data_IF_007705045239
#
_entry.id   IF_007705045239
#
_cell.length_a   1.000
_cell.length_b   1.000
_cell.length_c   1.000
_cell.angle_alpha   90.00
_cell.angle_beta   90.00
_cell.angle_gamma   90.00
#
_symmetry.space_group_name_H-M   'P 1'
#
loop_
_entity.id
_entity.type
_entity.pdbx_description
1 polymer ?
#
# COMPACT_ATOMS: atom_id res chain seq x y z
N UNK A 1 -1.04 19.17 -8.82
CA UNK A 1 -1.79 18.55 -7.86
C UNK A 1 -3.29 19.41 -7.87
N UNK A 2 -3.65 19.42 -8.81
CA UNK A 2 -5.39 19.97 -9.08
C UNK A 2 -5.60 18.18 -9.64
N UNK A 3 -7.27 18.36 -9.09
CA UNK A 3 -8.32 17.19 -9.68
C UNK A 3 -8.51 17.61 -10.96
N UNK A 4 -9.27 16.84 -11.42
CA UNK A 4 -9.94 16.41 -13.07
C UNK A 4 -11.32 17.30 -12.97
N UNK A 5 -10.70 18.60 -13.63
CA UNK A 5 -12.17 19.96 -13.40
C UNK A 5 -13.62 19.03 -14.28
N UNK A 6 -13.81 17.80 -14.75
CA UNK A 6 -14.81 17.17 -15.44
C UNK A 6 -15.26 16.64 -14.44
N UNK A 7 -14.66 15.44 -13.60
CA UNK A 7 -15.03 14.51 -12.70
C UNK A 7 -15.08 15.74 -11.14
N UNK A 8 -14.39 16.47 -11.02
CA UNK A 8 -14.32 17.36 -9.89
C UNK A 8 -14.74 18.76 -10.04
N UNK A 9 -15.58 19.25 -10.62
CA UNK A 9 -15.97 20.67 -11.09
C UNK A 9 -15.62 21.99 -10.00
N UNK A 10 -15.93 21.17 -8.19
CA UNK A 10 -15.48 21.72 -7.14
C UNK A 10 -14.39 22.12 -6.79
N UNK A 11 -13.52 21.01 -6.90
CA UNK A 11 -11.84 20.54 -6.75
C UNK A 11 -12.52 19.34 -5.59
N UNK A 12 -11.86 19.77 -4.54
CA UNK A 12 -11.67 18.86 -3.47
C UNK A 12 -13.10 19.22 -2.13
N UNK A 13 -13.22 20.64 -2.40
CA UNK A 13 -14.12 21.31 -1.24
C UNK A 13 -15.38 19.69 -1.33
N UNK A 14 -16.44 19.46 -2.29
CA UNK A 14 -17.24 18.91 -1.67
C UNK A 14 -17.37 17.22 -1.06
N UNK A 15 -15.94 16.85 -1.71
CA UNK A 15 -15.51 15.47 -0.76
C UNK A 15 -14.91 16.08 0.71
N UNK A 16 -14.09 17.18 1.18
CA UNK A 16 -13.99 17.57 2.06
C UNK A 16 -15.09 18.34 3.33
N UNK A 17 -16.31 18.10 2.43
CA UNK A 17 -17.78 18.68 3.38
C UNK A 17 -18.06 17.35 3.55
N UNK A 18 -18.21 16.15 2.49
CA UNK A 18 -18.56 14.72 3.04
C UNK A 18 -17.77 14.22 4.14
N UNK A 19 -16.41 14.19 4.01
CA UNK A 19 -15.60 13.79 5.12
C UNK A 19 -16.14 14.55 6.61
N UNK A 20 -16.39 15.48 6.93
CA UNK A 20 -17.21 16.12 7.72
C UNK A 20 -18.54 15.64 8.08
N UNK A 21 -19.31 15.79 7.11
CA UNK A 21 -20.82 15.46 7.30
C UNK A 21 -20.98 13.83 8.14
N UNK A 22 -20.00 13.25 6.62
CA UNK A 22 -20.06 11.51 7.45
C UNK A 22 -19.28 11.52 8.47
N UNK A 23 -18.46 11.80 9.29
CA UNK A 23 -17.92 11.88 10.38
C UNK A 23 -16.34 10.92 9.58
N UNK A 24 -16.13 11.24 8.61
CA UNK A 24 -14.84 10.19 7.97
C UNK A 24 -13.88 10.73 8.74
N UNK A 25 -13.03 10.01 9.52
CA UNK A 25 -11.88 10.06 9.98
C UNK A 25 -11.00 10.18 9.37
N UNK A 26 -10.34 9.81 8.48
CA UNK A 26 -9.51 10.37 7.62
C UNK A 26 -9.87 10.56 6.19
N UNK A 27 -9.19 10.85 5.12
CA UNK A 27 -8.75 10.72 3.76
C UNK A 27 -8.16 10.87 3.49
N UNK A 28 -7.62 9.27 2.62
CA UNK A 28 -5.98 9.36 1.42
C UNK A 28 -5.98 9.97 0.41
N UNK A 29 -5.20 10.26 -0.37
CA UNK A 29 -4.96 10.66 -1.62
C UNK A 29 -4.27 9.42 -2.36
N UNK A 30 -4.32 8.74 -3.74
CA UNK A 30 -2.97 7.93 -4.13
C UNK A 30 -2.44 9.11 -4.97
N UNK A 31 -1.22 8.63 -5.36
CA UNK A 31 -0.23 9.48 -6.04
C UNK A 31 1.22 8.67 -6.40
N UNK A 32 2.27 8.58 -7.63
CA UNK A 32 2.93 8.08 -7.59
C UNK A 32 4.56 8.54 -6.68
N UNK A 33 5.65 8.34 -6.96
CA UNK A 33 6.93 9.21 -6.19
C UNK A 33 7.04 10.19 -7.08
N UNK A 34 6.95 10.25 -7.72
CA UNK A 34 7.74 11.10 -8.54
C UNK A 34 6.60 11.85 -9.16
N UNK A 35 5.23 12.27 -8.70
CA UNK A 35 4.40 12.61 -9.36
C UNK A 35 3.69 12.37 -10.02
N UNK A 36 3.78 11.39 -10.89
CA UNK A 36 2.96 10.52 -11.93
C UNK A 36 4.12 9.06 -12.27
N UNK A 37 3.75 8.25 -13.16
CA UNK A 37 4.31 7.53 -13.21
C UNK A 37 5.58 7.08 -13.96
N UNK A 38 6.28 8.42 -15.07
CA UNK A 38 7.36 8.44 -15.78
C UNK A 38 7.78 10.16 -15.62
N UNK A 39 7.07 10.63 -14.36
CA UNK A 39 7.22 12.12 -14.02
C UNK A 39 6.18 13.01 -13.95
N UNK A 40 6.42 14.21 -14.45
CA UNK A 40 5.59 15.12 -13.98
C UNK A 40 5.77 15.72 -15.82
N UNK A 41 4.49 16.30 -15.96
CA UNK A 41 4.38 16.86 -17.49
C UNK A 41 5.13 18.17 -17.61
N UNK A 42 5.96 18.30 -18.83
CA UNK A 42 6.40 19.47 -18.61
C UNK A 42 5.49 20.80 -19.02
N UNK A 43 4.42 20.57 -19.62
CA UNK A 43 3.09 21.51 -19.56
C UNK A 43 2.41 21.57 -17.97
N UNK A 44 3.20 21.38 -16.83
CA UNK A 44 1.97 21.88 -15.95
C UNK A 44 1.85 22.86 -15.38
N UNK A 45 1.34 23.43 -14.91
CA UNK A 45 0.86 25.16 -13.76
C UNK A 45 1.84 25.25 -13.28
N UNK A 46 2.44 24.63 -12.14
CA UNK A 46 3.33 24.30 -11.18
C UNK A 46 4.64 26.31 -10.86
N UNK A 47 4.82 26.88 -9.79
CA UNK A 47 5.21 28.00 -9.60
C UNK A 47 6.71 27.61 -10.22
N UNK A 48 7.25 28.75 -10.71
CA UNK A 48 8.56 28.87 -11.03
C UNK A 48 9.61 28.79 -10.03
N UNK A 49 9.26 28.73 -8.62
CA UNK A 49 10.45 28.03 -7.39
C UNK A 49 10.51 26.75 -7.80
N UNK A 50 8.94 25.97 -8.12
CA UNK A 50 9.47 24.55 -8.24
C UNK A 50 9.74 23.79 -9.58
N UNK A 51 9.44 24.85 -10.49
CA UNK A 51 9.95 24.19 -11.48
C UNK A 51 11.38 23.96 -11.62
N UNK A 52 12.23 24.78 -11.09
CA UNK A 52 13.56 25.29 -11.06
C UNK A 52 14.03 24.12 -10.24
N UNK A 53 13.47 23.45 -9.38
CA UNK A 53 13.17 21.72 -8.57
C UNK A 53 13.10 20.97 -9.48
N UNK A 54 12.86 20.91 -10.90
CA UNK A 54 12.77 19.86 -11.13
C UNK A 54 13.48 19.76 -12.67
N UNK A 55 13.56 18.67 -12.81
CA UNK A 55 14.97 18.81 -14.53
C UNK A 55 14.05 17.62 -15.10
N UNK A 56 14.38 17.82 -17.04
CA UNK A 56 14.10 17.25 -17.70
C UNK A 56 14.41 15.82 -17.96
N UNK A 57 13.61 14.96 -18.28
CA UNK A 57 14.12 13.65 -18.34
C UNK A 57 12.99 12.94 -19.08
N UNK A 58 13.63 12.52 -20.33
CA UNK A 58 12.72 11.26 -21.09
C UNK A 58 11.03 12.10 -21.47
N UNK A 59 11.27 13.32 -21.76
CA UNK A 59 9.85 14.29 -22.25
C UNK A 59 8.91 14.10 -20.82
N UNK A 60 9.52 14.01 -19.74
CA UNK A 60 8.94 14.70 -18.48
C UNK A 60 9.87 15.11 -17.73
N UNK A 61 9.31 15.65 -16.45
CA UNK A 61 10.07 16.64 -15.32
C UNK A 61 9.98 15.35 -14.31
N UNK A 62 11.43 15.07 -13.55
CA UNK A 62 11.55 14.44 -12.27
C UNK A 62 11.93 15.68 -11.34
N UNK A 63 12.00 15.06 -9.73
CA UNK A 63 12.67 15.96 -8.86
C UNK A 63 13.95 15.79 -9.15
N UNK A 64 14.61 17.12 -8.53
CA UNK A 64 15.57 17.65 -9.25
C UNK A 64 17.03 16.76 -8.82
N UNK A 65 17.86 16.59 -9.14
CA UNK A 65 19.37 16.09 -9.31
C UNK A 65 20.31 16.18 -8.22
N UNK A 66 19.81 17.05 -7.66
CA UNK A 66 20.46 17.72 -5.90
C UNK A 66 19.36 17.46 -4.60
N UNK A 67 19.82 17.44 -3.20
CA UNK A 67 19.22 17.09 -2.42
C UNK A 67 18.04 17.87 -1.78
N UNK A 68 18.78 19.30 -2.42
CA UNK A 68 17.76 20.43 -2.06
C UNK A 68 16.89 20.85 -2.76
N UNK A 69 16.94 20.51 -4.10
CA UNK A 69 15.75 20.66 -5.11
C UNK A 69 15.16 19.63 -5.17
N UNK A 70 15.12 18.26 -4.64
CA UNK A 70 14.73 17.13 -4.07
C UNK A 70 13.25 16.92 -3.29
N UNK A 71 13.98 17.82 -2.11
CA UNK A 71 13.36 18.80 -0.73
C UNK A 71 12.59 19.44 -0.72
N UNK A 72 12.87 20.43 -1.97
CA UNK A 72 11.66 21.35 -2.10
C UNK A 72 10.46 20.95 -3.20
N UNK A 73 10.75 19.83 -3.95
CA UNK A 73 9.49 19.35 -4.70
C UNK A 73 8.83 18.57 -3.28
N UNK A 74 9.13 17.76 -2.80
CA UNK A 74 8.81 16.76 -1.62
C UNK A 74 7.78 17.53 -0.66
N UNK A 75 8.34 18.72 -0.23
CA UNK A 75 7.48 20.03 0.95
C UNK A 75 6.50 20.67 -0.31
N UNK A 76 6.78 20.72 -0.90
CA UNK A 76 5.94 21.73 -2.22
C UNK A 76 4.45 20.31 -2.21
N UNK A 77 5.28 19.37 -2.50
CA UNK A 77 4.43 18.22 -2.85
C UNK A 77 3.36 17.80 -1.62
N UNK A 78 3.92 17.34 -0.86
CA UNK A 78 2.91 16.97 1.09
C UNK A 78 2.16 18.07 1.12
N UNK A 79 3.15 19.62 1.40
CA UNK A 79 2.02 20.52 1.84
C UNK A 79 0.99 20.66 1.05
N UNK A 80 0.60 20.99 -0.30
CA UNK A 80 -0.41 21.13 -1.28
C UNK A 80 -1.20 20.02 -0.85
N UNK A 81 -1.12 18.81 -0.90
CA UNK A 81 -1.64 18.03 -0.51
C UNK A 81 -2.46 18.33 1.15
N UNK A 82 -1.67 18.19 1.94
CA UNK A 82 -2.08 18.57 2.86
C UNK A 82 -3.67 19.62 3.09
N UNK A 83 -3.07 20.98 2.62
CA UNK A 83 -3.57 22.38 2.97
C UNK A 83 -4.99 21.95 1.91
N UNK A 84 -5.37 21.17 0.98
CA UNK A 84 -6.04 20.41 0.50
C UNK A 84 -6.99 19.53 1.32
N UNK A 85 -6.43 19.27 2.35
CA UNK A 85 -7.41 18.45 3.37
C UNK A 85 -7.63 16.98 3.67
N UNK A 86 -6.45 16.66 2.60
CA UNK A 86 -5.84 14.96 3.09
C UNK A 86 -4.78 14.83 4.08
N UNK A 87 -5.14 13.45 5.03
CA UNK A 87 -4.88 12.87 5.90
C UNK A 87 -3.39 12.00 6.18
N UNK A 88 -3.66 11.35 4.98
CA UNK A 88 -2.50 10.31 4.00
C UNK A 88 -2.41 10.39 2.87
N UNK A 89 -1.35 10.11 1.95
CA UNK A 89 -1.14 9.38 0.82
C UNK A 89 -0.96 8.11 0.54
N UNK A 90 -1.21 7.19 -0.31
CA UNK A 90 -0.96 6.19 -0.68
C UNK A 90 -0.25 6.50 -1.84
N UNK A 91 1.45 6.07 -1.75
CA UNK A 91 2.67 6.53 -2.52
C UNK A 91 2.56 5.12 -3.44
N UNK A 92 3.09 5.34 -4.62
CA UNK A 92 2.98 4.14 -5.49
C UNK A 92 4.55 4.34 -6.59
N UNK A 93 4.47 3.52 -7.33
CA UNK A 93 5.67 3.11 -8.01
C UNK A 93 7.09 3.91 -7.55
N UNK A 94 7.31 3.52 -6.39
CA UNK A 94 8.62 3.75 -5.85
C UNK A 94 9.51 3.14 -6.16
N UNK A 95 9.48 1.87 -6.30
CA UNK A 95 10.70 0.84 -6.88
C UNK A 95 11.09 1.14 -7.97
N UNK A 96 10.32 1.64 -8.59
CA UNK A 96 11.02 2.35 -10.14
C UNK A 96 11.32 3.91 -10.41
N UNK A 97 11.66 4.59 -8.79
CA UNK A 97 12.43 5.90 -8.58
C UNK A 97 13.97 5.40 -9.53
N UNK A 98 14.71 4.50 -8.56
CA UNK A 98 15.79 4.10 -9.26
C UNK A 98 16.18 3.78 -10.85
N UNK A 99 15.16 3.06 -11.43
CA UNK A 99 15.65 3.29 -12.99
C UNK A 99 15.08 4.93 -13.52
N UNK A 100 14.50 5.32 -12.75
CA UNK A 100 13.95 6.73 -13.32
C UNK A 100 15.64 7.67 -13.61
N UNK A 101 16.01 7.63 -12.82
CA UNK A 101 17.61 8.35 -12.56
C UNK A 101 18.77 7.75 -13.23
N UNK A 102 18.69 6.42 -13.44
CA UNK A 102 19.90 5.21 -14.53
C UNK A 102 20.58 6.32 -15.67
N UNK A 103 21.68 6.22 -15.51
CA UNK A 103 22.32 7.08 -16.96
C UNK A 103 22.89 8.57 -15.80
N UNK A 104 22.46 8.74 -14.80
CA UNK A 104 23.09 9.57 -13.93
C UNK A 104 24.48 9.38 -12.95
N UNK A 105 25.21 10.14 -12.43
CA UNK A 105 26.05 9.58 -11.74
C UNK A 105 25.89 9.53 -10.28
N UNK A 106 24.61 9.64 -10.28
CA UNK A 106 24.40 9.48 -8.24
C UNK A 106 22.90 9.06 -8.50
N UNK A 107 22.58 8.38 -9.05
CA UNK A 107 21.22 7.58 -9.41
C UNK A 107 20.87 6.92 -7.88
N UNK A 108 21.57 6.49 -7.21
CA UNK A 108 21.26 5.56 -6.08
C UNK A 108 20.95 7.25 -4.86
N UNK A 109 21.97 7.64 -5.27
CA UNK A 109 22.05 8.93 -3.84
C UNK A 109 20.44 9.56 -4.19
N UNK A 110 20.28 9.58 -5.49
CA UNK A 110 18.76 10.69 -5.91
C UNK A 110 17.80 9.60 -5.55
N UNK A 111 17.29 8.81 -6.05
CA UNK A 111 16.72 7.59 -5.42
C UNK A 111 16.34 7.60 -4.07
N UNK A 112 17.52 7.44 -3.37
CA UNK A 112 17.11 7.07 -2.23
C UNK A 112 17.34 8.86 -1.15
N UNK A 113 17.16 10.06 -2.01
CA UNK A 113 16.88 11.64 -1.89
C UNK A 113 15.34 11.82 -1.82
N UNK A 114 14.66 10.93 -2.67
CA UNK A 114 13.92 11.15 -2.82
C UNK A 114 12.76 10.09 -1.85
N UNK A 115 13.45 8.98 -1.83
CA UNK A 115 12.11 8.22 -0.86
C UNK A 115 12.76 9.20 0.43
N UNK A 116 13.22 9.48 1.31
CA UNK A 116 13.94 10.29 2.49
C UNK A 116 13.37 11.50 2.75
N UNK A 117 13.16 12.37 1.19
CA UNK A 117 12.33 13.51 1.41
C UNK A 117 10.69 13.55 1.33
N UNK A 118 10.64 12.46 0.86
CA UNK A 118 9.25 11.87 1.04
C UNK A 118 8.73 11.99 2.16
N UNK A 119 9.36 10.48 3.07
CA UNK A 119 8.86 10.16 4.64
C UNK A 119 9.18 11.61 5.76
N UNK A 120 10.26 12.16 5.35
CA UNK A 120 10.13 13.69 6.06
C UNK A 120 9.39 14.53 5.99
N UNK A 121 8.81 15.12 4.73
CA UNK A 121 8.17 15.75 4.69
C UNK A 121 6.35 15.66 4.97
N UNK A 122 5.86 14.22 4.94
CA UNK A 122 5.19 13.05 5.29
C UNK A 122 5.07 13.36 6.99
N UNK A 123 6.11 13.36 7.78
CA UNK A 123 6.24 13.21 9.06
C UNK A 123 5.94 14.43 9.47
N UNK A 124 6.32 15.76 8.68
CA UNK A 124 6.86 17.25 9.38
C UNK A 124 5.02 17.52 8.98
N UNK A 125 4.62 17.40 8.31
CA UNK A 125 2.96 17.89 7.98
C UNK A 125 2.05 16.76 8.94
N UNK A 126 2.47 15.64 9.80
CA UNK A 126 1.63 14.95 10.12
C UNK A 126 0.49 13.99 9.85
N UNK A 127 1.11 13.51 8.32
CA UNK A 127 0.41 12.74 7.65
C UNK A 127 0.57 11.10 7.88
N UNK A 128 -0.08 11.06 7.59
CA UNK A 128 0.41 8.85 7.15
C UNK A 128 0.60 8.47 5.98
N UNK A 129 1.26 7.40 5.37
CA UNK A 129 2.08 7.17 4.44
C UNK A 129 1.63 5.62 4.50
N UNK A 130 1.35 5.21 2.97
CA UNK A 130 1.54 3.97 2.91
C UNK A 130 2.01 3.80 1.59
N UNK A 131 3.24 3.12 1.29
CA UNK A 131 3.62 2.85 0.51
C UNK A 131 3.81 1.53 -0.24
N UNK A 132 3.88 1.92 -1.68
CA UNK A 132 3.04 0.83 -2.75
C UNK A 132 4.28 0.72 -3.99
N UNK A 133 4.41 -0.76 -4.34
CA UNK A 133 5.32 -0.62 -5.11
C UNK A 133 7.11 -0.48 -4.63
N UNK A 134 7.08 -0.79 -3.48
CA UNK A 134 8.02 -0.27 -2.65
C UNK A 134 9.34 -1.20 -2.41
N UNK A 135 8.85 -2.81 -3.02
CA UNK A 135 9.73 -4.01 -2.57
C UNK A 135 11.10 -3.39 -3.31
N UNK A 136 12.12 -2.89 -2.79
CA UNK A 136 13.89 -2.58 -3.04
C UNK A 136 14.63 -2.39 -1.71
N UNK A 137 15.58 -2.49 -1.89
CA UNK A 137 16.47 -2.16 -0.58
C UNK A 137 16.35 -0.90 -0.33
N UNK A 138 16.07 0.48 -1.25
CA UNK A 138 16.37 2.05 -1.06
C UNK A 138 15.12 1.90 -0.07
N UNK A 139 13.66 1.62 -0.42
CA UNK A 139 12.82 2.08 0.22
C UNK A 139 12.86 0.81 1.55
N UNK A 140 13.06 -0.42 1.66
CA UNK A 140 12.87 -1.27 2.69
C UNK A 140 14.16 -0.68 4.17
N UNK A 141 15.68 -0.04 3.74
CA UNK A 141 16.69 0.22 4.62
C UNK A 141 16.36 1.68 4.53
N UNK A 142 15.47 2.77 3.93
CA UNK A 142 15.28 3.71 4.09
C UNK A 142 13.91 4.50 5.22
N UNK A 143 13.10 3.29 5.68
CA UNK A 143 11.96 3.28 5.95
C UNK A 143 12.51 3.56 7.16
N UNK A 144 11.16 5.26 7.42
CA UNK A 144 11.44 5.64 8.92
C UNK A 144 10.18 6.31 9.46
N UNK A 145 9.53 6.39 8.48
CA UNK A 145 8.17 7.40 9.36
C UNK A 145 6.96 6.16 8.32
N UNK A 146 7.06 5.43 7.78
CA UNK A 146 5.80 4.98 6.98
C UNK A 146 5.14 4.39 7.70
N UNK A 147 3.77 3.94 7.77
CA UNK A 147 2.90 3.41 8.49
C UNK A 147 2.37 2.22 7.88
N UNK A 148 2.96 2.16 6.78
CA UNK A 148 2.26 0.74 6.18
C UNK A 148 3.47 0.53 4.80
N UNK A 149 3.28 -0.60 4.33
CA UNK A 149 3.74 -1.31 2.85
C UNK A 149 3.25 -2.02 2.62
N UNK A 150 2.83 -2.01 1.19
CA UNK A 150 2.32 -3.10 0.10
C UNK A 150 3.12 -4.75 0.22
N UNK A 151 2.80 -5.55 0.16
CA UNK A 151 3.32 -6.72 0.53
C UNK A 151 3.11 -7.72 -0.43
N UNK A 152 2.31 -7.48 -1.46
CA UNK A 152 1.54 -8.32 -2.46
C UNK A 152 1.72 -7.71 -4.27
N UNK A 153 1.86 -8.65 -4.74
CA UNK A 153 0.90 -7.84 -6.43
C UNK A 153 -0.08 -7.36 -6.14
N UNK A 154 -0.77 -6.89 -7.11
CA UNK A 154 -2.25 -6.36 -7.13
C UNK A 154 -3.21 -7.75 -7.40
N UNK A 155 -4.19 -7.65 -6.23
CA UNK A 155 -5.54 -8.46 -5.84
C UNK A 155 -6.01 -8.50 -7.49
N UNK A 156 -6.51 -9.40 -8.00
CA UNK A 156 -7.24 -9.13 -9.37
C UNK A 156 -8.73 -10.34 -8.86
N UNK A 157 -9.84 -9.62 -8.98
CA UNK A 157 -11.19 -10.00 -9.04
C UNK A 157 -11.50 -11.26 -10.04
N UNK A 158 -12.17 -12.19 -9.50
CA UNK A 158 -12.50 -13.48 -10.12
C UNK A 158 -11.05 -14.12 -10.45
N UNK A 159 -10.05 -14.13 -10.28
CA UNK A 159 -8.67 -14.67 -10.35
C UNK A 159 -7.96 -15.86 -9.42
N UNK A 160 -8.32 -17.28 -9.64
CA UNK A 160 -7.85 -17.63 -8.15
C UNK A 160 -6.60 -17.87 -8.46
N UNK A 161 -5.54 -18.06 -9.31
CA UNK A 161 -4.29 -18.05 -9.40
C UNK A 161 -3.35 -17.35 -8.97
N UNK A 162 -4.05 -15.89 -9.43
CA UNK A 162 -3.92 -14.37 -9.02
C UNK A 162 -3.83 -14.30 -7.30
N UNK A 163 -5.16 -14.99 -7.11
CA UNK A 163 -5.63 -15.08 -5.42
C UNK A 163 -4.28 -15.50 -4.75
N UNK A 164 -3.87 -16.89 -5.26
CA UNK A 164 -3.34 -17.97 -4.36
C UNK A 164 -1.85 -17.42 -4.42
N UNK A 165 -1.08 -16.65 -5.40
CA UNK A 165 0.02 -15.91 -5.74
C UNK A 165 -0.20 -14.58 -4.54
N UNK A 166 -0.64 -13.52 -4.67
CA UNK A 166 -0.85 -12.73 -3.81
C UNK A 166 -1.07 -13.37 -2.22
N UNK A 167 -1.75 -14.30 -1.63
CA UNK A 167 -1.59 -14.88 -0.41
C UNK A 167 -0.45 -15.16 -0.06
N UNK A 168 0.24 -15.99 -1.12
CA UNK A 168 1.73 -16.35 -1.01
C UNK A 168 2.96 -15.40 -0.73
N UNK A 169 2.46 -14.33 -1.64
CA UNK A 169 3.59 -12.63 -1.82
C UNK A 169 3.21 -12.38 -0.26
N UNK A 170 1.86 -12.01 0.39
CA UNK A 170 1.59 -11.40 1.00
C UNK A 170 2.13 -11.68 2.67
N UNK A 171 2.32 -12.86 2.47
CA UNK A 171 2.42 -13.59 4.02
C UNK A 171 4.23 -13.54 3.92
N UNK A 172 4.46 -14.37 2.59
CA UNK A 172 5.80 -14.27 2.82
C UNK A 172 6.84 -12.99 2.69
N UNK A 173 6.50 -11.69 2.44
CA UNK A 173 7.03 -10.86 2.23
C UNK A 173 6.52 -9.88 3.84
N UNK A 174 5.90 -10.17 4.40
CA UNK A 174 5.73 -9.95 5.68
C UNK A 174 6.71 -10.71 6.85
N UNK A 175 7.66 -11.65 6.68
CA UNK A 175 8.29 -11.95 7.52
C UNK A 175 9.73 -10.83 7.62
N UNK A 176 9.94 -9.70 6.59
CA UNK A 176 10.93 -8.94 6.48
C UNK A 176 10.29 -7.92 6.23
N UNK A 177 8.82 -7.13 5.78
CA UNK A 177 8.76 -5.64 5.99
C UNK A 177 8.01 -5.69 7.02
N UNK A 178 7.15 -6.59 7.65
CA UNK A 178 6.24 -6.68 8.61
C UNK A 178 7.54 -6.11 9.98
N UNK A 179 8.71 -6.27 9.97
CA UNK A 179 9.17 -5.85 11.33
C UNK A 179 9.44 -4.59 11.23
N UNK A 180 9.08 -4.26 10.45
CA UNK A 180 9.46 -2.04 10.46
C UNK A 180 8.05 -1.56 10.44
N UNK A 181 6.92 -1.74 9.26
CA UNK A 181 6.30 -1.45 8.98
C UNK A 181 4.57 -2.12 9.01
N UNK A 182 2.99 -1.70 9.03
CA UNK A 182 2.25 -2.58 8.66
C UNK A 182 2.10 -3.30 7.30
N UNK A 183 1.86 -4.56 7.42
CA UNK A 183 1.92 -5.22 5.91
C UNK A 183 0.20 -5.18 5.17
N UNK A 184 0.61 -3.87 4.18
CA UNK A 184 -0.80 -3.85 2.70
C UNK A 184 -0.72 -4.87 2.43
N UNK A 185 -1.35 -5.61 2.62
CA UNK A 185 -2.16 -7.06 1.82
C UNK A 185 -3.27 -6.37 0.81
N UNK A 186 -2.88 -5.26 0.20
CA UNK A 186 -4.08 -4.51 -0.94
C UNK A 186 -5.69 -5.21 -0.35
N UNK A 187 -6.86 -4.13 -1.21
CA UNK A 187 -8.17 -4.12 -1.05
C UNK A 187 -8.33 -5.70 -1.20
N UNK A 188 -9.83 -5.76 -1.32
CA UNK A 188 -10.37 -6.80 -2.09
C UNK A 188 -11.92 -6.59 -2.07
N UNK A 189 -12.53 -7.52 -2.84
CA UNK A 189 -13.98 -6.95 -3.20
C UNK A 189 -14.81 -8.09 -2.16
N UNK A 190 -15.46 -7.63 -1.63
CA UNK A 190 -16.14 -8.76 -0.58
C UNK A 190 -17.71 -9.55 -1.72
N UNK A 191 -17.67 -8.73 -2.46
CA UNK A 191 -18.98 -9.45 -3.69
C UNK A 191 -18.09 -10.38 -4.68
N UNK A 192 -16.62 -10.30 -4.43
CA UNK A 192 -15.98 -11.67 -5.42
C UNK A 192 -16.23 -12.74 -5.29
N UNK A 193 -17.25 -13.60 -6.53
CA UNK A 193 -17.86 -14.70 -5.93
C UNK A 193 -16.95 -16.26 -5.74
N UNK A 194 -15.47 -15.70 -6.21
CA UNK A 194 -14.68 -16.86 -6.47
C UNK A 194 -13.41 -16.81 -5.32
N UNK A 195 -13.68 -15.68 -5.09
CA UNK A 195 -12.09 -15.26 -4.04
C UNK A 195 -12.21 -14.48 -2.84
N UNK A 196 -13.75 -13.97 -2.86
CA UNK A 196 -14.09 -12.76 -1.43
C UNK A 196 -14.41 -13.29 -0.44
N UNK A 197 -14.22 -14.54 -0.11
CA UNK A 197 -14.56 -14.89 1.60
C UNK A 197 -12.37 -15.65 1.53
N UNK A 198 -11.81 -15.46 0.66
CA UNK A 198 -10.38 -16.21 0.68
C UNK A 198 -9.85 -14.77 1.25
N UNK A 199 -10.27 -13.73 0.45
CA UNK A 199 -9.73 -12.72 0.65
C UNK A 199 -10.05 -12.21 2.14
N UNK A 200 -11.40 -11.93 2.50
CA UNK A 200 -11.86 -11.32 3.80
C UNK A 200 -10.89 -11.92 4.99
N UNK A 201 -10.84 -13.26 5.15
CA UNK A 201 -10.13 -14.46 5.89
C UNK A 201 -8.74 -14.12 6.10
N UNK A 202 -8.29 -13.61 4.83
CA UNK A 202 -6.94 -13.01 5.05
C UNK A 202 -6.31 -11.93 5.49
N UNK A 203 -7.65 -11.07 5.57
CA UNK A 203 -7.47 -9.54 5.64
C UNK A 203 -7.72 -9.74 7.16
N UNK A 204 -8.12 -10.73 7.80
CA UNK A 204 -8.69 -10.65 9.16
C UNK A 204 -7.37 -10.56 10.46
N UNK A 205 -6.27 -11.82 9.37
CA UNK A 205 -4.83 -11.76 10.61
C UNK A 205 -3.55 -11.32 9.65
N UNK A 206 -4.01 -10.39 8.67
CA UNK A 206 -2.96 -9.34 8.20
C UNK A 206 -2.11 -8.49 8.94
N UNK A 207 -2.96 -8.08 10.31
CA UNK A 207 -2.73 -7.01 11.05
C UNK A 207 -2.61 -5.38 10.32
N UNK A 208 -2.46 -6.01 9.17
CA UNK A 208 -2.65 -4.42 7.90
C UNK A 208 -3.71 -3.51 7.52
N UNK A 209 -4.02 -2.59 7.26
CA UNK A 209 -4.92 -2.00 6.65
C UNK A 209 -6.21 -3.39 5.94
N UNK A 210 -7.61 -2.80 6.23
CA UNK A 210 -8.16 -3.78 5.31
C UNK A 210 -9.81 -2.79 5.00
N UNK A 211 -9.48 -2.77 3.70
CA UNK A 211 -9.91 -1.66 2.51
C UNK A 211 -10.41 -2.39 1.30
N UNK A 212 -11.81 -2.54 0.97
CA UNK A 212 -12.71 -2.58 0.01
C UNK A 212 -12.83 -1.97 -1.75
N UNK A 213 -12.97 -2.00 -2.17
CA UNK A 213 -12.81 -1.77 -3.90
C UNK A 213 -14.20 -2.32 -4.41
N UNK A 214 -15.66 -2.63 -3.86
CA UNK A 214 -16.89 -2.98 -4.07
C UNK A 214 -17.64 -1.78 -4.71
N UNK A 215 -17.88 -1.66 -6.02
CA UNK A 215 -18.78 -0.62 -6.20
C UNK A 215 -19.89 -0.30 -5.14
N UNK A 216 -20.46 0.92 -4.85
CA UNK A 216 -21.82 1.35 -3.88
C UNK A 216 -22.93 0.15 -4.45
N UNK A 217 -23.18 -0.39 -3.43
CA UNK A 217 -24.38 -1.38 -3.16
C UNK A 217 -23.82 -3.28 -3.90
N UNK A 218 -22.94 -3.48 -4.11
CA UNK A 218 -22.24 -4.43 -4.49
C UNK A 218 -21.71 -5.14 -3.55
N UNK A 219 -21.84 -4.44 -1.81
CA UNK A 219 -21.17 -5.06 -0.80
C UNK A 219 -22.18 -6.31 -0.13
N UNK A 220 -21.17 -7.53 0.00
CA UNK A 220 -21.29 -8.84 0.64
C UNK A 220 -21.26 -8.94 2.13
N UNK A 221 -22.55 -8.81 3.07
CA UNK A 221 -21.92 -8.05 4.38
C UNK A 221 -21.64 -9.41 4.98
N UNK A 222 -21.82 -10.57 4.35
CA UNK A 222 -21.06 -11.87 5.30
C UNK A 222 -19.89 -12.21 4.98
N UNK A 223 -18.95 -11.27 4.13
CA UNK A 223 -17.70 -11.35 3.68
C UNK A 223 -17.23 -9.95 4.38
N UNK A 224 -17.96 -9.32 5.02
CA UNK A 224 -17.60 -8.01 5.81
C UNK A 224 -17.61 -7.74 7.29
N UNK A 225 -18.41 -8.48 7.93
CA UNK A 225 -19.00 -8.53 9.14
C UNK A 225 -18.30 -9.41 10.12
N UNK A 226 -17.89 -10.56 9.49
CA UNK A 226 -16.70 -10.86 10.78
C UNK A 226 -15.42 -10.78 10.59
N UNK A 227 -15.42 -9.17 9.77
CA UNK A 227 -14.25 -8.64 10.40
C UNK A 227 -14.41 -7.64 11.02
N UNK A 228 -15.39 -7.32 11.76
CA UNK A 228 -15.56 -6.39 12.67
C UNK A 228 -16.89 -6.77 13.69
N UNK A 229 -16.27 -5.82 15.01
CA UNK A 229 -17.31 -5.67 16.15
C UNK A 229 -18.60 -5.01 15.75
N UNK A 230 -19.19 -5.64 16.67
CA UNK A 230 -20.93 -4.23 16.76
C UNK A 230 -21.02 -3.02 16.77
N UNK A 231 -19.46 -2.26 17.12
CA UNK A 231 -19.41 -1.41 16.83
C UNK A 231 -18.39 -0.99 15.16
N UNK A 232 -18.32 -1.70 14.56
CA UNK A 232 -17.14 -1.52 13.48
C UNK A 232 -15.87 -1.36 13.75
N UNK A 233 -15.84 -1.85 14.66
CA UNK A 233 -13.95 -2.00 14.82
C UNK A 233 -13.76 -3.14 14.67
N UNK A 234 -12.69 -2.68 13.89
CA UNK A 234 -11.94 -4.30 12.93
C UNK A 234 -11.48 -5.35 14.13
N UNK A 235 -11.48 -6.25 14.49
CA UNK A 235 -10.43 -7.43 15.02
C UNK A 235 -9.14 -7.32 14.06
N UNK A 236 -8.16 -7.30 15.45
CA UNK A 236 -7.05 -7.51 14.38
C UNK A 236 -6.16 -7.97 15.32
N UNK A 237 -4.94 -8.84 14.85
CA UNK A 237 -4.06 -9.57 15.92
C UNK A 237 -2.92 -8.47 16.77
N UNK A 238 -2.36 -8.83 17.76
CA UNK A 238 -1.06 -8.23 18.15
C UNK A 238 0.06 -7.64 17.13
N UNK A 239 0.11 -8.98 16.21
CA UNK A 239 0.92 -8.77 15.54
C UNK A 239 0.91 -9.07 13.85
N UNK A 240 1.22 -8.73 12.83
CA UNK A 240 0.88 -9.40 11.06
C UNK A 240 1.20 -10.82 10.98
N UNK A 241 0.42 -11.52 10.63
CA UNK A 241 0.13 -13.16 10.40
C UNK A 241 1.42 -13.40 9.43
N UNK A 242 2.66 -14.33 9.84
CA UNK A 242 3.78 -14.88 9.03
C UNK A 242 3.36 -16.48 9.15
N UNK A 243 4.30 -16.60 8.03
CA UNK A 243 4.11 -18.33 7.76
C UNK A 243 5.04 -18.68 9.29
N UNK A 244 4.39 -20.47 8.96
CA UNK A 244 4.96 -21.01 9.96
C UNK A 244 5.73 -21.57 9.48
N UNK A 245 7.17 -22.27 10.52
CA UNK A 245 8.28 -22.18 9.97
C UNK A 245 8.69 -23.36 8.81
N UNK A 246 7.17 -24.52 9.01
CA UNK A 246 7.43 -25.44 7.85
C UNK A 246 7.03 -24.88 6.54
N UNK A 247 6.53 -23.23 6.70
CA UNK A 247 5.71 -22.82 5.36
C UNK A 247 6.81 -22.13 4.94
N UNK A 248 8.01 -21.58 5.28
CA UNK A 248 8.75 -20.34 5.12
C UNK A 248 9.48 -20.86 3.85
N UNK A 249 10.18 -22.08 3.72
CA UNK A 249 10.64 -22.61 2.92
C UNK A 249 9.96 -23.78 1.31
N UNK A 250 9.09 -23.58 1.86
CA UNK A 250 8.25 -24.30 0.78
C UNK A 250 7.32 -23.31 0.31
N UNK A 251 7.51 -23.42 -1.33
CA UNK A 251 6.30 -22.83 -2.34
C UNK A 251 5.04 -23.63 -2.26
N UNK A 252 3.95 -22.94 -1.33
CA UNK A 252 3.03 -23.49 -1.35
C UNK A 252 2.02 -23.71 -2.57
N UNK A 253 2.14 -23.24 -3.72
CA UNK A 253 1.45 -23.66 -5.35
C UNK A 253 1.88 -24.88 -5.90
N UNK A 254 3.10 -25.33 -5.58
CA UNK A 254 3.59 -26.76 -6.14
C UNK A 254 4.06 -28.03 -5.06
N UNK A 255 4.05 -27.07 -3.83
CA UNK A 255 4.71 -28.71 -2.78
C UNK A 255 2.94 -29.77 -2.74
N UNK A 256 2.13 -29.18 -2.98
CA UNK A 256 0.98 -30.02 -2.54
C UNK A 256 0.89 -30.07 -1.38
N UNK A 257 1.36 -29.29 0.14
CA UNK A 257 1.32 -28.89 1.15
C UNK A 257 0.36 -27.83 1.56
N UNK A 258 -0.80 -27.59 2.72
CA UNK A 258 -1.16 -26.33 2.96
C UNK A 258 -0.09 -25.49 3.43
N UNK A 259 -0.27 -24.22 3.43
CA UNK A 259 0.41 -23.21 3.64
C UNK A 259 0.08 -22.59 5.13
N UNK A 260 0.74 -22.77 5.96
CA UNK A 260 -0.03 -22.27 7.33
C UNK A 260 0.56 -21.08 7.88
N UNK A 261 -0.15 -20.44 8.04
CA UNK A 261 0.15 -18.74 8.73
C UNK A 261 -0.60 -18.45 10.35
N UNK A 262 -0.09 -17.82 10.90
CA UNK A 262 -0.15 -17.59 12.28
C UNK A 262 -0.38 -15.90 12.48
N UNK A 263 -0.92 -15.90 13.50
CA UNK A 263 -0.64 -14.23 13.70
C UNK A 263 -1.04 -14.35 16.06
N UNK A 264 -0.18 -13.65 16.64
CA UNK A 264 -0.51 -13.22 18.10
C UNK A 264 -1.65 -12.45 18.06
N UNK A 265 -3.12 -13.39 18.99
CA UNK A 265 -4.37 -12.71 19.28
C UNK A 265 -5.13 -11.99 20.22
N UNK A 266 -4.14 -11.87 21.33
CA UNK A 266 -3.62 -11.44 22.88
C UNK A 266 -3.85 -12.65 23.68
N UNK A 267 -3.44 -11.96 24.82
CA UNK A 267 -3.78 -13.14 26.27
C UNK A 267 -2.44 -14.58 25.95
N UNK A 268 -1.51 -14.71 25.00
CA UNK A 268 -0.90 -15.37 24.68
C UNK A 268 -1.50 -16.70 24.12
N UNK A 269 -2.65 -16.43 23.18
CA UNK A 269 -3.33 -17.04 22.31
C UNK A 269 -2.68 -16.44 20.70
N UNK A 270 -2.74 -17.71 19.94
CA UNK A 270 -2.47 -17.36 18.67
C UNK A 270 -3.70 -17.93 17.81
N UNK A 271 -3.69 -17.31 16.28
CA UNK A 271 -4.64 -17.34 15.29
C UNK A 271 -3.76 -18.39 14.40
N UNK A 272 -4.40 -19.38 13.90
CA UNK A 272 -3.81 -19.96 12.58
C UNK A 272 -4.91 -20.12 11.61
N UNK A 273 -4.44 -19.76 10.26
CA UNK A 273 -5.39 -20.23 9.15
C UNK A 273 -4.08 -21.14 8.49
N UNK A 274 -4.88 -22.33 7.52
CA UNK A 274 -4.60 -23.28 6.94
C UNK A 274 -5.07 -22.85 5.49
N UNK A 275 -4.14 -22.49 4.46
CA UNK A 275 -4.56 -22.50 3.22
C UNK A 275 -4.30 -23.49 2.27
N UNK A 276 -5.07 -23.85 1.49
CA UNK A 276 -4.71 -24.49 0.18
C UNK A 276 -4.49 -23.90 -0.82
N UNK A 277 -3.43 -23.84 -1.14
CA UNK A 277 -3.06 -22.70 -2.20
C UNK A 277 -2.43 -23.48 -3.52
N UNK A 278 -3.18 -24.76 -3.53
CA UNK A 278 -2.24 -25.71 -4.75
C UNK A 278 -3.81 -25.70 -5.77
N UNK A 279 -3.03 -26.00 -6.94
CA UNK A 279 -3.84 -26.23 -8.05
C UNK A 279 -4.96 -27.65 -8.13
N UNK A 280 -5.15 -28.50 -7.09
CA UNK A 280 -6.12 -29.52 -6.76
C UNK A 280 -6.48 -29.36 -5.63
N UNK A 281 -7.74 -29.93 -5.12
CA UNK A 281 -8.46 -30.00 -3.94
C UNK A 281 -6.51 -30.72 -2.74
N UNK A 282 -6.70 -30.49 -1.42
CA UNK A 282 -6.03 -31.43 -0.78
C UNK A 282 -6.64 -31.38 0.73
N UNK A 283 -6.69 -32.61 1.45
CA UNK A 283 -6.92 -32.97 2.61
C UNK A 283 -5.78 -33.54 3.49
N UNK A 284 -5.52 -32.55 4.35
CA UNK A 284 -4.23 -32.41 5.24
C UNK A 284 -5.12 -32.23 7.02
N UNK A 285 -4.82 -33.28 7.75
CA UNK A 285 -4.85 -33.21 9.10
C UNK A 285 -3.97 -32.21 9.73
N UNK A 286 -4.56 -31.32 10.53
CA UNK A 286 -3.87 -29.99 10.89
C UNK A 286 -3.97 -30.35 12.11
N UNK A 287 -2.20 -31.28 13.11
CA UNK A 287 -1.96 -31.10 14.32
C UNK A 287 -2.24 -29.94 15.01
N UNK A 288 -2.80 -29.92 16.21
CA UNK A 288 -2.56 -28.44 16.75
C UNK A 288 -1.22 -28.49 17.69
#
# INVERSE_FOLDING_TARGET
FIPDKQRFPSGWKKIMSYKKENKIKWIGLWYSLSGYWMGLSPENGFPQVIRQALYPHAGSLLPGTDSTRIRSFYRYYVSTLKEQGFDFLKVDNQAFTLPLYMGGHESIRQATDCNRSLEAEIHRQNMGLMNCMAQNIINTDHTSYSNSTRVSIDYKKYDEDMAKSHLFQSYTNTLLLGQTVWPDHDMFHSCDTVCGTLMARSKAISGGPVYLSDAPGDFIKENIFPLIDKQGKLFRPEAPAVPMPESILTNPLWSGKAYRVAAPSGNGAMTLICYNLNASPRHQQVQA
#
